data_IF_186210018217
#
_entry.id   IF_186210018217
#
_cell.length_a   1.000
_cell.length_b   1.000
_cell.length_c   1.000
_cell.angle_alpha   90.00
_cell.angle_beta   90.00
_cell.angle_gamma   90.00
#
_symmetry.space_group_name_H-M   'P 1'
#
loop_
_entity.id
_entity.type
_entity.pdbx_description
1 polymer ?
#
# COMPACT_ATOMS: atom_id res chain seq x y z
N UNK A 1 2.98 7.08 14.91
CA UNK A 1 2.77 7.98 13.77
C UNK A 1 2.09 8.87 14.24
N UNK A 2 1.99 10.06 13.49
CA UNK A 2 0.87 11.07 13.37
C UNK A 2 -0.95 10.92 13.73
N UNK A 3 -0.92 9.70 13.24
CA UNK A 3 -2.32 9.50 12.99
C UNK A 3 -2.56 8.39 14.27
N UNK A 4 -1.86 7.71 14.95
CA UNK A 4 -2.30 7.17 16.32
C UNK A 4 -1.21 7.53 17.42
N UNK A 5 -0.63 8.34 18.28
CA UNK A 5 -0.46 9.09 18.71
C UNK A 5 0.27 8.00 20.15
N UNK A 6 -0.71 7.54 20.76
CA UNK A 6 -0.73 6.63 21.14
C UNK A 6 -0.55 5.14 21.43
N UNK A 7 -0.11 4.71 19.96
CA UNK A 7 0.29 3.32 19.67
C UNK A 7 2.17 3.55 19.88
N UNK A 8 2.15 2.29 21.20
CA UNK A 8 4.03 2.13 20.51
C UNK A 8 4.86 1.99 19.61
N UNK A 9 6.00 2.48 18.78
CA UNK A 9 6.63 2.33 17.88
C UNK A 9 7.71 1.86 17.89
N UNK A 10 7.62 0.58 16.80
CA UNK A 10 8.98 0.02 16.70
C UNK A 10 9.52 0.26 15.67
N UNK A 11 10.59 0.27 15.43
CA UNK A 11 11.84 1.07 14.33
C UNK A 11 12.76 -0.38 14.44
N UNK A 12 12.56 -1.46 13.65
CA UNK A 12 13.14 -2.27 13.10
C UNK A 12 14.39 -1.99 11.77
N UNK A 13 15.28 -1.22 12.23
CA UNK A 13 16.46 -0.92 11.93
C UNK A 13 17.30 -2.33 11.22
N UNK A 14 17.86 -2.34 10.11
CA UNK A 14 18.70 -3.41 9.87
C UNK A 14 19.90 -2.67 10.00
N UNK A 15 20.61 -3.18 10.20
CA UNK A 15 22.49 -2.81 10.04
C UNK A 15 22.35 -3.88 8.40
N UNK A 16 22.35 -3.15 7.08
CA UNK A 16 22.40 -4.09 6.09
C UNK A 16 23.99 -4.74 6.40
N UNK A 17 23.33 -6.50 6.49
CA UNK A 17 24.32 -7.19 6.03
C UNK A 17 24.85 -7.01 5.07
N UNK A 18 25.60 -5.86 4.59
CA UNK A 18 26.35 -6.24 3.78
C UNK A 18 27.36 -6.99 3.32
N UNK A 19 27.08 -7.79 2.19
CA UNK A 19 28.49 -8.84 1.77
C UNK A 19 29.41 -7.81 1.97
N UNK A 20 30.97 -8.46 2.08
CA UNK A 20 31.96 -7.84 2.21
C UNK A 20 32.48 -7.23 1.25
N UNK A 21 31.31 -7.41 -0.23
CA UNK A 21 31.89 -6.29 -1.13
C UNK A 21 30.74 -5.15 -0.85
N UNK A 22 30.07 -5.01 -0.32
CA UNK A 22 28.96 -3.56 -0.83
C UNK A 22 27.47 -4.32 -1.52
N UNK A 23 27.44 -5.39 -1.22
CA UNK A 23 25.80 -5.38 -2.06
C UNK A 23 24.71 -6.25 -1.47
N UNK A 24 23.70 -5.62 -1.33
CA UNK A 24 22.44 -6.36 -1.39
C UNK A 24 21.43 -6.47 -0.37
N UNK A 25 20.36 -6.30 -0.04
CA UNK A 25 19.52 -6.52 1.26
C UNK A 25 18.71 -7.95 1.36
N UNK A 26 18.89 -8.29 2.99
CA UNK A 26 18.46 -9.53 3.48
C UNK A 26 17.06 -9.26 4.10
N UNK A 27 16.06 -8.76 3.28
CA UNK A 27 14.93 -8.52 3.74
C UNK A 27 13.85 -9.88 3.81
N UNK A 28 14.12 -11.13 2.94
CA UNK A 28 13.74 -12.49 3.39
C UNK A 28 14.26 -13.21 5.07
N UNK A 29 15.31 -12.97 5.25
CA UNK A 29 15.91 -12.79 6.91
C UNK A 29 15.54 -12.30 7.77
N UNK A 30 15.42 -11.01 7.56
CA UNK A 30 14.40 -10.01 8.80
C UNK A 30 12.83 -10.48 8.58
N UNK A 31 12.22 -10.93 7.59
CA UNK A 31 10.69 -11.37 8.23
C UNK A 31 10.82 -12.84 8.83
N UNK A 32 11.55 -13.20 8.94
CA UNK A 32 12.16 -15.01 9.20
C UNK A 32 12.66 -14.53 10.33
N UNK A 33 13.41 -14.05 11.24
CA UNK A 33 13.60 -13.60 12.61
C UNK A 33 12.19 -12.70 12.99
N UNK A 34 11.40 -11.92 12.60
CA UNK A 34 10.20 -11.48 13.16
C UNK A 34 9.51 -12.73 13.33
N UNK A 35 9.22 -13.83 12.69
CA UNK A 35 8.19 -14.85 13.01
C UNK A 35 9.10 -15.87 14.25
N UNK A 36 10.00 -15.35 14.61
CA UNK A 36 11.12 -16.27 15.92
C UNK A 36 10.62 -15.15 17.19
N UNK A 37 10.34 -14.08 16.76
CA UNK A 37 10.06 -13.02 18.27
C UNK A 37 8.83 -13.59 19.11
N UNK A 38 8.77 -13.80 20.33
CA UNK A 38 7.26 -13.59 21.15
C UNK A 38 6.97 -12.87 20.99
N UNK A 39 7.31 -11.63 21.31
CA UNK A 39 6.29 -10.42 21.45
C UNK A 39 6.01 -9.74 20.19
N UNK A 40 5.56 -8.99 19.51
CA UNK A 40 5.44 -9.12 17.77
C UNK A 40 4.48 -7.52 17.55
N UNK A 41 4.75 -6.31 16.93
CA UNK A 41 3.84 -5.62 17.11
C UNK A 41 2.68 -6.12 16.50
N UNK A 42 1.23 -5.59 16.51
CA UNK A 42 0.18 -5.93 15.94
C UNK A 42 -0.24 -5.13 14.50
N UNK A 43 0.71 -4.73 13.87
CA UNK A 43 0.65 -4.09 12.78
C UNK A 43 2.44 -3.90 11.93
N UNK A 44 2.31 -4.27 11.32
CA UNK A 44 3.74 -3.93 10.36
C UNK A 44 3.72 -3.21 9.30
N UNK A 45 4.40 -1.67 9.01
CA UNK A 45 4.17 -1.28 7.99
C UNK A 45 5.88 -1.14 7.43
N UNK A 46 5.77 -1.62 6.03
CA UNK A 46 7.22 -2.09 5.06
C UNK A 46 6.82 -0.59 4.00
N UNK A 47 8.34 -0.05 3.99
CA UNK A 47 8.45 1.15 2.81
C UNK A 47 9.64 0.62 2.60
N UNK A 48 9.91 -0.34 1.75
CA UNK A 48 10.64 -1.28 0.84
C UNK A 48 10.11 -2.10 -0.21
N UNK A 49 11.37 -2.23 -1.37
CA UNK A 49 10.91 -2.90 -2.33
C UNK A 49 11.34 -3.00 -3.91
N UNK A 50 11.61 -4.19 -4.33
CA UNK A 50 12.48 -4.22 -5.60
C UNK A 50 11.40 -5.19 -6.52
N UNK A 51 11.79 -5.06 -8.16
CA UNK A 51 11.12 -5.32 -9.03
C UNK A 51 11.19 -7.13 -8.59
N UNK A 52 9.86 -7.86 -8.62
CA UNK A 52 9.58 -8.98 -8.78
C UNK A 52 10.37 -9.65 -9.46
N UNK A 53 11.20 -9.19 -11.23
CA UNK A 53 11.53 -10.04 -11.98
C UNK A 53 13.28 -9.77 -11.84
N UNK A 54 13.54 -9.16 -11.05
CA UNK A 54 14.83 -8.78 -10.73
C UNK A 54 15.56 -9.00 -9.30
N UNK A 55 14.81 -9.89 -7.99
CA UNK A 55 15.34 -9.87 -7.02
C UNK A 55 16.43 -10.41 -6.98
N UNK A 56 16.73 -11.83 -7.61
CA UNK A 56 18.13 -12.33 -7.44
C UNK A 56 19.03 -12.11 -8.35
N UNK A 57 18.96 -10.59 -9.37
CA UNK A 57 19.65 -10.31 -10.00
C UNK A 57 20.29 -9.02 -9.10
N UNK A 58 21.10 -9.29 -8.15
CA UNK A 58 22.12 -7.88 -7.37
C UNK A 58 21.06 -7.36 -6.49
N UNK A 59 19.71 -7.12 -7.02
CA UNK A 59 18.65 -6.02 -5.49
C UNK A 59 18.82 -6.48 -4.53
N UNK A 60 18.53 -8.23 -4.03
CA UNK A 60 18.06 -9.00 -2.88
C UNK A 60 19.49 -10.15 -2.15
N UNK A 61 20.21 -9.96 -1.82
CA UNK A 61 21.47 -10.38 -1.16
C UNK A 61 20.93 -12.12 -1.02
N UNK A 62 19.50 -12.21 -0.01
CA UNK A 62 18.97 -13.47 0.92
C UNK A 62 18.66 -14.25 -1.02
N UNK A 63 18.69 -13.64 -2.30
CA UNK A 63 18.01 -14.40 -2.86
C UNK A 63 19.09 -15.11 -4.23
N UNK A 64 20.37 -14.10 -3.74
CA UNK A 64 20.95 -14.69 -4.26
C UNK A 64 22.01 -15.48 -3.58
N UNK A 65 22.32 -15.92 -2.25
CA UNK A 65 22.95 -16.80 -1.72
C UNK A 65 22.08 -17.79 -1.43
N UNK A 66 20.79 -17.54 -1.13
CA UNK A 66 19.82 -18.77 -0.73
C UNK A 66 18.98 -19.53 -1.40
N UNK A 67 18.37 -18.72 -2.73
CA UNK A 67 17.22 -19.42 -3.24
C UNK A 67 17.95 -19.72 -4.93
N UNK A 68 18.35 -18.75 -5.22
CA UNK A 68 19.43 -18.60 -6.30
C UNK A 68 18.00 -18.29 -7.34
N UNK A 69 16.93 -18.35 -7.48
CA UNK A 69 15.67 -17.93 -7.83
C UNK A 69 14.08 -16.86 -7.31
N UNK A 70 13.85 -15.94 -8.28
CA UNK A 70 12.88 -15.40 -7.85
C UNK A 70 11.71 -15.91 -7.12
N UNK A 71 11.12 -16.79 -8.26
CA UNK A 71 9.74 -17.69 -7.71
C UNK A 71 10.04 -18.30 -6.34
N UNK A 72 11.03 -18.44 -6.30
CA UNK A 72 11.43 -19.66 -5.19
C UNK A 72 11.56 -18.35 -3.80
N UNK A 73 12.42 -17.37 -3.56
CA UNK A 73 12.73 -16.74 -2.89
C UNK A 73 10.79 -16.01 -2.67
N UNK A 74 10.44 -15.53 -3.55
CA UNK A 74 8.99 -15.02 -3.47
C UNK A 74 8.05 -15.91 -3.07
N UNK A 75 8.09 -17.32 -2.97
CA UNK A 75 7.62 -18.27 -2.56
C UNK A 75 7.47 -18.51 -0.81
N UNK A 76 8.75 -18.22 -0.56
CA UNK A 76 9.16 -18.62 0.71
C UNK A 76 9.10 -17.69 1.61
N UNK A 77 9.25 -16.34 1.14
CA UNK A 77 8.75 -14.85 1.64
C UNK A 77 7.17 -14.76 2.06
N UNK A 78 6.42 -15.05 1.20
CA UNK A 78 4.95 -15.25 1.40
C UNK A 78 4.62 -16.28 2.31
N UNK A 79 4.95 -17.37 2.24
CA UNK A 79 4.83 -18.41 3.52
C UNK A 79 5.21 -17.29 4.70
N UNK A 80 6.19 -16.58 5.09
CA UNK A 80 6.46 -15.94 6.20
C UNK A 80 5.61 -14.85 6.26
N UNK A 81 4.97 -14.19 5.81
CA UNK A 81 4.09 -13.71 5.56
C UNK A 81 2.79 -14.23 6.38
N UNK A 82 2.51 -15.50 5.74
CA UNK A 82 1.02 -16.10 5.99
C UNK A 82 1.73 -16.34 7.83
N UNK A 83 2.92 -16.85 8.21
CA UNK A 83 2.79 -17.03 9.62
C UNK A 83 2.48 -16.13 10.58
N UNK A 84 3.00 -15.04 9.99
CA UNK A 84 2.94 -13.59 10.77
C UNK A 84 1.10 -13.07 11.00
N UNK A 85 1.07 -13.15 9.92
CA UNK A 85 -0.53 -13.32 9.52
C UNK A 85 -1.56 -14.29 10.33
N UNK A 86 -1.19 -15.14 10.38
CA UNK A 86 -1.81 -16.53 11.33
C UNK A 86 -1.55 -15.94 12.32
N UNK A 87 -0.45 -15.01 13.29
CA UNK A 87 -0.26 -15.18 14.61
C UNK A 87 -1.25 -13.28 14.65
N UNK A 88 -1.83 -13.08 13.90
CA UNK A 88 -2.99 -11.85 13.81
C UNK A 88 -2.30 -10.38 14.00
N UNK A 89 -1.18 -10.65 13.21
CA UNK A 89 -0.34 -9.54 12.69
C UNK A 89 -0.92 -8.92 11.37
N UNK A 90 -1.07 -7.82 11.05
CA UNK A 90 -1.55 -6.95 10.24
C UNK A 90 -0.08 -6.36 8.93
N UNK A 91 -0.07 -6.85 7.90
CA UNK A 91 0.96 -6.36 7.14
C UNK A 91 0.63 -5.62 5.90
N UNK A 92 1.58 -4.14 6.36
CA UNK A 92 1.13 -3.24 5.19
C UNK A 92 2.62 -3.22 4.59
N UNK A 93 2.17 -2.74 2.97
CA UNK A 93 3.45 -2.98 2.01
C UNK A 93 3.34 -1.46 0.96
N UNK A 94 3.91 -0.46 0.81
CA UNK A 94 3.77 0.25 -0.22
C UNK A 94 4.22 -0.17 -1.36
N UNK A 95 3.56 0.44 -2.50
CA UNK A 95 2.97 -0.50 -3.73
C UNK A 95 4.03 -0.04 -4.66
N UNK A 96 4.83 1.01 -4.44
CA UNK A 96 6.21 1.23 -5.38
C UNK A 96 5.60 2.46 -5.54
N UNK A 97 6.79 3.54 -6.41
CA UNK A 97 6.75 5.07 -6.50
C UNK A 97 6.78 5.14 -9.03
N UNK A 98 7.02 4.22 -8.98
CA UNK A 98 7.26 4.27 -10.80
C UNK A 98 6.24 3.52 -11.93
N UNK A 99 5.35 3.84 -11.13
CA UNK A 99 3.80 3.16 -11.66
C UNK A 99 3.84 1.51 -12.02
N UNK A 100 3.19 1.32 -13.54
CA UNK A 100 3.20 0.08 -13.77
C UNK A 100 4.32 -0.57 -14.46
N UNK A 101 5.36 0.53 -15.04
CA UNK A 101 6.34 0.18 -15.54
C UNK A 101 7.59 -0.86 -14.16
N UNK A 102 7.69 0.14 -13.13
CA UNK A 102 8.53 -0.36 -12.15
C UNK A 102 9.75 -0.06 -12.05
N UNK A 103 10.42 -0.38 -11.03
CA UNK A 103 11.87 -0.43 -10.63
C UNK A 103 12.92 -0.68 -11.40
N UNK A 104 14.13 -0.06 -11.57
CA UNK A 104 15.52 -1.05 -12.19
C UNK A 104 15.81 -1.25 -13.12
N UNK A 105 14.53 -1.37 -14.38
CA UNK A 105 14.49 -2.10 -15.48
C UNK A 105 14.31 -0.78 -16.47
N UNK A 106 13.61 0.15 -16.89
CA UNK A 106 14.03 1.20 -17.84
C UNK A 106 12.52 2.53 -17.56
N UNK A 107 14.01 3.32 -17.05
CA UNK A 107 13.05 5.01 -16.85
C UNK A 107 12.14 5.46 -18.27
N UNK A 108 12.51 5.01 -19.24
CA UNK A 108 12.20 5.11 -20.45
C UNK A 108 10.68 4.30 -21.39
N UNK A 109 9.97 3.73 -20.26
CA UNK A 109 8.75 3.11 -20.39
C UNK A 109 9.08 2.78 -21.85
N UNK A 110 10.29 2.04 -22.57
CA UNK A 110 9.97 1.17 -23.63
C UNK A 110 9.68 -0.09 -23.57
N UNK A 111 9.78 -0.79 -22.44
CA UNK A 111 9.75 -2.43 -22.34
C UNK A 111 8.24 -2.51 -22.46
N UNK A 112 8.51 -3.91 -23.25
CA UNK A 112 7.19 -4.80 -23.42
C UNK A 112 6.66 -5.34 -22.36
N UNK A 113 7.03 -5.43 -20.96
CA UNK A 113 6.52 -6.35 -19.79
C UNK A 113 6.76 -4.73 -18.55
N UNK A 114 6.04 -4.89 -17.71
CA UNK A 114 5.38 -4.42 -16.69
C UNK A 114 6.20 -5.10 -15.55
N UNK A 115 6.79 -4.21 -14.18
CA UNK A 115 7.70 -5.16 -13.58
C UNK A 115 7.15 -4.48 -12.03
N UNK A 116 6.36 -5.23 -11.47
CA UNK A 116 5.63 -5.15 -10.43
C UNK A 116 6.63 -5.20 -9.00
N UNK A 117 6.27 -4.33 -8.27
CA UNK A 117 7.16 -4.29 -6.47
C UNK A 117 6.77 -5.35 -5.89
N UNK A 118 7.90 -6.46 -5.55
CA UNK A 118 7.87 -6.96 -4.16
C UNK A 118 8.75 -6.07 -3.05
N UNK A 119 7.56 -6.02 -1.81
CA UNK A 119 6.67 -7.56 -1.67
C UNK A 119 5.44 -6.71 -1.67
N UNK A 120 4.85 -5.59 -2.16
CA UNK A 120 4.14 -5.01 -2.38
C UNK A 120 2.89 -5.94 -3.16
N UNK A 121 3.06 -7.01 -4.41
CA UNK A 121 2.95 -7.69 -4.55
C UNK A 121 2.06 -8.94 -4.23
N UNK A 122 3.18 -9.49 -3.01
CA UNK A 122 2.30 -10.65 -2.39
C UNK A 122 1.32 -10.50 -1.60
N UNK A 123 0.44 -11.62 -2.08
CA UNK A 123 -1.38 -11.56 -1.31
C UNK A 123 -1.25 -11.89 -0.12
N UNK A 124 -0.52 -11.92 0.44
CA UNK A 124 -0.77 -11.98 2.38
C UNK A 124 -0.55 -10.61 2.97
N UNK A 125 -0.46 -9.59 2.60
CA UNK A 125 -0.42 -8.58 3.04
C UNK A 125 -1.32 -7.20 2.34
N UNK A 126 -1.25 -5.81 2.99
CA UNK A 126 -2.01 -4.99 1.96
C UNK A 126 -0.91 -4.17 1.27
N UNK A 127 -1.31 -4.74 0.18
CA UNK A 127 -0.63 -3.44 -0.91
C UNK A 127 -1.01 -1.94 -0.76
N UNK A 128 -0.30 -1.03 -0.30
CA UNK A 128 -1.16 0.19 -0.44
C UNK A 128 -0.41 1.25 -1.65
N UNK A 129 -1.08 2.04 -2.11
CA UNK A 129 -0.88 2.87 -3.44
C UNK A 129 -0.93 4.17 -2.64
N UNK A 130 -0.66 5.19 -3.73
CA UNK A 130 -0.37 6.60 -3.15
C UNK A 130 -1.66 7.35 -4.03
N UNK A 131 -2.55 8.48 -3.53
CA UNK A 131 -3.38 9.63 -3.77
C UNK A 131 -2.85 10.57 -3.36
N UNK A 132 -3.56 11.63 -4.14
CA UNK A 132 -3.52 12.96 -3.97
C UNK A 132 -4.45 13.83 -4.58
N UNK A 133 -4.42 15.31 -3.48
CA UNK A 133 -5.66 16.17 -4.00
C UNK A 133 -5.09 16.68 -4.71
N UNK A 134 -5.80 16.89 -5.83
CA UNK A 134 -5.95 18.07 -6.55
C UNK A 134 -7.22 19.20 -6.48
N UNK A 135 -6.93 20.50 -6.99
CA UNK A 135 -8.18 21.68 -6.70
C UNK A 135 -7.83 21.74 -8.42
N UNK A 136 -9.31 21.23 -9.03
CA UNK A 136 -10.00 21.21 -10.35
C UNK A 136 -9.77 22.77 -11.23
N UNK A 137 -9.91 23.66 -10.32
CA UNK A 137 -10.08 25.33 -10.53
C UNK A 137 -8.51 25.82 -10.79
N UNK A 138 -7.84 25.08 -10.37
CA UNK A 138 -6.21 25.72 -10.74
C UNK A 138 -5.28 24.93 -11.83
N UNK A 139 -5.34 25.46 -13.17
CA UNK A 139 -5.05 24.74 -14.15
C UNK A 139 -3.44 24.69 -14.56
N UNK A 140 -3.00 25.27 -13.05
CA UNK A 140 -1.39 25.40 -12.75
C UNK A 140 -0.65 24.50 -11.87
N UNK A 141 0.31 24.01 -12.55
CA UNK A 141 1.06 22.72 -11.97
C UNK A 141 2.03 23.09 -10.63
N UNK A 142 2.03 24.50 -10.29
CA UNK A 142 2.96 25.04 -9.53
C UNK A 142 2.03 25.32 -7.84
N UNK A 143 0.43 25.00 -8.21
CA UNK A 143 -0.56 25.34 -7.40
C UNK A 143 -1.67 24.65 -6.47
N UNK A 144 -1.31 22.97 -6.85
CA UNK A 144 -1.51 22.13 -5.89
C UNK A 144 -1.43 22.65 -4.87
N UNK A 145 -1.96 22.66 -3.72
CA UNK A 145 -1.41 22.98 -2.61
C UNK A 145 -1.45 21.36 -2.15
N UNK A 146 -0.19 21.55 -1.53
CA UNK A 146 -0.10 19.93 -0.66
C UNK A 146 -1.15 19.88 0.06
N UNK A 147 -1.26 18.65 0.59
CA UNK A 147 -2.16 18.29 2.02
C UNK A 147 -2.28 18.82 3.06
N UNK A 148 -0.96 19.20 3.20
CA UNK A 148 -0.02 20.77 3.80
C UNK A 148 1.58 21.26 3.35
N UNK A 149 1.28 22.84 3.51
CA UNK A 149 2.74 23.24 2.80
C UNK A 149 3.20 24.18 4.02
N UNK A 150 4.11 24.23 4.23
CA UNK A 150 4.75 24.92 5.43
C UNK A 150 5.16 26.32 4.31
N UNK A 151 4.73 27.72 4.68
CA UNK A 151 4.89 28.91 4.08
C UNK A 151 6.68 29.29 5.30
N UNK A 152 7.30 29.44 4.29
CA UNK A 152 8.73 29.68 4.91
C UNK A 152 8.69 31.08 4.46
N UNK A 153 8.24 32.30 5.80
CA UNK A 153 8.72 33.79 5.40
C UNK A 153 9.86 33.79 4.96
N UNK A 154 9.82 34.91 3.46
CA UNK A 154 11.18 35.45 3.36
C UNK A 154 11.81 35.83 4.13
N UNK A 155 13.04 35.79 4.46
CA UNK A 155 13.93 36.52 5.59
C UNK A 155 13.21 36.30 7.14
N UNK A 156 13.87 35.80 7.87
CA UNK A 156 14.03 36.15 9.62
C UNK A 156 13.37 35.66 10.52
N UNK A 157 11.84 35.33 10.07
CA UNK A 157 11.18 34.93 11.27
C UNK A 157 10.71 33.45 11.31
N UNK A 158 11.97 32.51 12.62
CA UNK A 158 11.71 31.31 12.46
C UNK A 158 10.68 31.18 13.49
N UNK A 159 9.43 31.37 13.77
CA UNK A 159 8.70 31.18 14.87
C UNK A 159 7.34 31.59 14.72
N UNK A 160 6.62 31.79 13.27
CA UNK A 160 5.58 31.49 12.47
C UNK A 160 5.69 30.28 11.54
N UNK A 161 5.78 29.51 11.72
CA UNK A 161 5.31 28.31 10.74
C UNK A 161 3.82 28.20 10.58
N UNK A 162 3.78 28.68 9.41
CA UNK A 162 2.26 28.42 9.15
C UNK A 162 1.95 27.68 8.35
N UNK A 163 1.02 26.04 8.34
CA UNK A 163 1.17 25.07 7.37
C UNK A 163 -0.59 25.35 6.85
N UNK A 164 -0.24 25.55 5.70
CA UNK A 164 -1.54 25.87 4.78
C UNK A 164 -1.88 23.98 4.13
N UNK A 165 -2.97 23.99 5.14
CA UNK A 165 -3.37 22.60 4.27
C UNK A 165 -4.63 22.90 3.55
N UNK A 166 -4.80 21.76 2.35
CA UNK A 166 -5.95 21.88 1.47
C UNK A 166 -7.30 21.33 2.41
N UNK A 167 -8.37 21.81 2.37
CA UNK A 167 -9.54 21.32 3.58
C UNK A 167 -10.26 20.80 2.22
N UNK A 168 -10.12 21.05 0.91
CA UNK A 168 -11.06 20.21 -0.08
C UNK A 168 -10.15 20.23 -1.58
N UNK A 169 -10.71 19.71 -2.42
CA UNK A 169 -10.41 19.24 -3.59
C UNK A 169 -10.77 17.41 -4.03
N UNK A 170 -10.58 17.30 -5.37
CA UNK A 170 -10.38 16.14 -5.55
C UNK A 170 -9.37 15.03 -5.52
N UNK A 171 -9.34 14.01 -5.20
CA UNK A 171 -8.58 12.99 -4.59
C UNK A 171 -8.56 12.20 -5.61
N UNK A 172 -7.26 11.76 -6.51
CA UNK A 172 -6.70 11.30 -7.88
C UNK A 172 -5.80 10.50 -7.67
N UNK A 173 -5.30 9.44 -8.29
CA UNK A 173 -3.79 8.99 -8.35
C UNK A 173 -3.19 9.63 -8.85
N UNK A 174 -1.86 9.40 -7.80
CA UNK A 174 -0.88 10.57 -7.61
C UNK A 174 -0.14 10.13 -8.84
N UNK A 175 0.47 10.94 -9.64
CA UNK A 175 0.55 10.80 -11.41
C UNK A 175 2.09 12.17 -11.46
N UNK A 176 2.73 12.05 -12.19
CA UNK A 176 4.20 12.60 -12.16
C UNK A 176 4.06 14.31 -12.56
N UNK A 177 2.63 14.50 -12.99
CA UNK A 177 2.72 16.21 -13.32
C UNK A 177 2.51 17.31 -12.24
N UNK A 178 2.25 16.59 -10.80
CA UNK A 178 2.20 17.24 -9.55
C UNK A 178 3.18 17.09 -8.30
N UNK A 179 3.23 15.70 -8.51
CA UNK A 179 4.04 14.69 -7.39
C UNK A 179 5.03 14.25 -8.06
N UNK A 180 6.16 14.18 -9.46
CA UNK A 180 7.04 14.00 -9.49
C UNK A 180 7.46 12.16 -9.69
N UNK A 181 6.33 11.44 -9.09
CA UNK A 181 6.27 9.60 -9.27
C UNK A 181 4.87 9.18 -9.50
N UNK A 182 4.63 7.91 -9.43
CA UNK A 182 3.60 7.50 -10.23
C UNK A 182 3.15 6.45 -9.07
N UNK A 183 1.76 6.14 -8.60
CA UNK A 183 1.71 5.33 -7.66
C UNK A 183 1.97 3.81 -8.39
N UNK A 184 2.46 2.99 -7.99
CA UNK A 184 3.01 1.72 -8.25
C UNK A 184 1.74 0.43 -8.23
N UNK A 185 1.27 0.13 -8.94
CA UNK A 185 0.26 -0.89 -9.22
C UNK A 185 0.26 -2.02 -10.28
N UNK A 186 -0.23 -2.91 -10.49
CA UNK A 186 -0.84 -3.68 -12.11
C UNK A 186 -1.08 -4.90 -11.35
N UNK A 187 -0.25 -6.05 -12.03
CA UNK A 187 -0.55 -7.61 -11.22
C UNK A 187 1.10 -8.24 -11.09
N UNK A 188 1.19 -9.15 -10.38
CA UNK A 188 2.21 -10.08 -10.11
C UNK A 188 3.07 -10.31 -11.33
N UNK A 189 3.66 -10.86 -11.02
CA UNK A 189 4.42 -11.77 -12.49
C UNK A 189 4.29 -13.19 -11.98
N UNK A 190 4.41 -13.45 -10.93
CA UNK A 190 4.48 -14.64 -10.10
C UNK A 190 3.42 -15.29 -9.40
N UNK A 191 3.42 -14.22 -8.85
CA UNK A 191 2.01 -15.17 -7.68
C UNK A 191 0.56 -15.11 -8.77
N UNK A 192 -0.39 -16.34 -8.45
CA UNK A 192 -1.76 -16.17 -9.07
C UNK A 192 -2.52 -15.84 -7.89
N UNK A 193 -3.72 -15.14 -8.75
CA UNK A 193 -4.74 -14.35 -7.86
C UNK A 193 -5.27 -14.57 -7.09
N UNK A 194 -5.50 -13.78 -5.94
CA UNK A 194 -6.06 -14.69 -4.18
C UNK A 194 -7.64 -14.41 -4.49
N UNK A 195 -8.47 -15.72 -3.98
CA UNK A 195 -9.85 -15.49 -4.61
C UNK A 195 -10.15 -14.41 -3.62
N UNK A 196 -10.07 -13.90 -2.79
CA UNK A 196 -11.08 -12.70 -2.10
C UNK A 196 -10.87 -11.45 -3.06
N UNK A 197 -9.86 -11.48 -4.10
CA UNK A 197 -9.59 -10.11 -5.39
C UNK A 197 -10.75 -10.71 -6.49
N UNK A 198 -10.96 -11.91 -6.83
CA UNK A 198 -11.42 -12.17 -7.82
C UNK A 198 -12.55 -11.58 -8.63
N UNK A 199 -13.38 -10.93 -7.90
CA UNK A 199 -14.50 -10.76 -8.63
C UNK A 199 -14.51 -8.99 -8.50
N UNK A 200 -13.43 -8.57 -7.97
CA UNK A 200 -12.75 -7.41 -7.76
C UNK A 200 -12.21 -7.18 -9.47
N UNK A 201 -11.49 -7.74 -9.24
CA UNK A 201 -10.55 -7.86 -11.37
C UNK A 201 -11.28 -7.91 -12.24
N UNK A 202 -12.24 -9.11 -12.09
CA UNK A 202 -12.86 -9.29 -13.25
C UNK A 202 -14.16 -8.14 -13.46
N UNK A 203 -14.51 -7.40 -12.67
CA UNK A 203 -15.01 -6.29 -12.56
C UNK A 203 -14.27 -5.18 -12.86
N UNK A 204 -13.22 -4.93 -12.80
CA UNK A 204 -12.33 -4.09 -13.77
C UNK A 204 -12.18 -3.91 -15.04
N UNK A 205 -12.12 -5.38 -15.37
CA UNK A 205 -11.42 -5.82 -17.20
C UNK A 205 -13.02 -5.35 -17.58
N UNK A 206 -14.21 -5.51 -17.03
CA UNK A 206 -15.52 -5.57 -17.73
C UNK A 206 -15.68 -3.81 -17.69
N UNK A 207 -15.36 -3.00 -17.28
CA UNK A 207 -15.57 -2.30 -17.37
C UNK A 207 -14.27 -0.69 -17.64
N UNK A 208 -13.06 -1.50 -18.14
CA UNK A 208 -11.73 -0.81 -18.18
C UNK A 208 -11.64 -0.46 -19.96
N UNK A 209 -11.65 0.96 -20.57
CA UNK A 209 -12.07 1.11 -22.20
C UNK A 209 -10.84 0.67 -22.50
N UNK A 210 -9.73 0.87 -22.39
CA UNK A 210 -8.26 1.47 -22.69
C UNK A 210 -7.10 0.07 -22.06
N UNK A 211 -6.73 -0.85 -22.20
CA UNK A 211 -5.93 -2.24 -22.03
C UNK A 211 -4.78 -1.91 -22.39
N UNK A 212 -3.85 -2.26 -21.51
CA UNK A 212 -2.72 -2.66 -21.85
C UNK A 212 -2.92 -3.93 -22.65
N UNK A 213 -1.32 -3.94 -23.45
CA UNK A 213 -1.23 -5.13 -24.57
C UNK A 213 -0.99 -6.09 -23.17
N UNK A 214 -1.87 -7.60 -23.53
CA UNK A 214 -1.68 -8.51 -22.89
C UNK A 214 -0.66 -9.04 -22.51
N UNK A 215 0.39 -8.99 -23.99
CA UNK A 215 1.85 -9.35 -23.13
C UNK A 215 2.75 -8.41 -22.23
N UNK A 216 2.24 -7.32 -21.72
CA UNK A 216 2.86 -6.68 -20.45
C UNK A 216 2.65 -7.06 -19.34
N UNK A 217 1.43 -7.70 -19.12
CA UNK A 217 0.92 -8.43 -17.72
C UNK A 217 0.33 -9.45 -18.05
N UNK A 218 -0.17 -10.23 -16.54
CA UNK A 218 -0.91 -11.40 -16.62
C UNK A 218 -2.48 -11.16 -15.58
N UNK A 219 -3.37 -10.76 -16.17
CA UNK A 219 -4.79 -10.56 -15.26
C UNK A 219 -5.14 -11.92 -14.40
N UNK A 220 -4.46 -13.43 -14.63
CA UNK A 220 -4.46 -13.96 -13.79
C UNK A 220 -4.07 -14.40 -12.42
N UNK A 221 -3.05 -13.16 -12.59
CA UNK A 221 -2.36 -12.91 -11.43
C UNK A 221 -2.98 -12.12 -10.39
N UNK A 222 -2.40 -12.40 -9.11
CA UNK A 222 -2.63 -11.04 -8.00
C UNK A 222 -2.50 -9.29 -8.28
N UNK A 223 -3.48 -9.15 -8.78
CA UNK A 223 -3.60 -7.51 -9.25
C UNK A 223 -3.68 -6.54 -7.70
N UNK A 224 -2.65 -5.76 -7.64
CA UNK A 224 -2.70 -4.75 -6.56
C UNK A 224 -2.42 -3.18 -7.36
N UNK A 225 -2.76 -2.20 -6.26
CA UNK A 225 -2.68 -2.02 -4.58
C UNK A 225 -4.10 -2.79 -4.67
N UNK A 226 -4.28 -3.01 -2.83
CA UNK A 226 -5.57 -3.47 -2.44
C UNK A 226 -6.23 -2.29 -1.94
N UNK A 227 -5.48 -1.26 -1.57
CA UNK A 227 -5.94 0.01 -1.04
C UNK A 227 -5.28 1.33 -1.14
N UNK A 228 -5.55 2.44 -0.93
CA UNK A 228 -4.38 3.78 -1.48
C UNK A 228 -4.73 4.78 0.21
N UNK A 229 -3.88 5.38 0.06
CA UNK A 229 -3.65 6.63 0.99
C UNK A 229 -2.71 7.78 0.05
N UNK A 230 -2.96 8.71 0.77
CA UNK A 230 -2.23 10.08 1.06
C UNK A 230 -0.73 9.72 0.28
N UNK A 231 -0.05 10.02 -0.65
CA UNK A 231 1.23 9.63 -0.91
C UNK A 231 1.97 10.63 -1.47
N UNK A 232 1.62 12.05 -1.01
CA UNK A 232 2.17 13.09 -1.81
C UNK A 232 2.36 14.64 -0.26
N UNK A 233 3.56 15.03 -0.92
CA UNK A 233 4.01 16.35 0.34
C UNK A 233 3.16 16.09 2.08
N UNK A 234 3.93 14.88 2.25
CA UNK A 234 2.96 14.75 3.73
C UNK A 234 4.13 15.48 4.38
N UNK A 235 3.76 16.36 5.52
CA UNK A 235 4.46 16.83 6.61
C UNK A 235 5.28 15.96 7.52
N UNK A 236 6.91 16.25 7.80
CA UNK A 236 7.66 15.45 8.73
C UNK A 236 8.60 16.49 9.41
N UNK A 237 8.93 16.31 10.02
CA UNK A 237 10.66 16.94 10.71
C UNK A 237 11.19 15.78 10.83
N UNK A 238 12.25 15.61 9.78
CA UNK A 238 13.40 15.22 9.55
C UNK A 238 14.79 15.94 9.74
N UNK A 239 15.81 15.84 10.60
CA UNK A 239 17.28 15.97 10.84
C UNK A 239 16.76 17.33 11.67
N UNK A 240 15.70 17.30 12.38
CA UNK A 240 15.97 18.85 13.44
C UNK A 240 14.89 19.60 11.90
N UNK A 241 14.92 19.42 10.63
CA UNK A 241 14.28 20.42 9.77
C UNK A 241 12.63 20.22 9.15
N UNK A 242 11.98 21.17 9.55
CA UNK A 242 10.79 20.75 8.42
C UNK A 242 10.87 20.39 7.12
N UNK A 243 10.14 19.57 6.47
CA UNK A 243 10.20 18.47 5.00
C UNK A 243 9.24 18.36 4.68
N UNK A 244 8.74 18.26 3.64
CA UNK A 244 8.02 17.31 2.55
C UNK A 244 8.40 16.28 1.93
N UNK A 245 8.20 15.21 2.07
CA UNK A 245 8.14 13.94 1.40
C UNK A 245 7.01 13.15 0.62
N UNK A 246 7.41 12.85 -0.36
CA UNK A 246 5.85 11.54 -0.61
C UNK A 246 6.51 10.59 -1.03
N UNK A 247 6.00 9.90 -1.66
CA UNK A 247 5.87 8.48 -2.02
C UNK A 247 4.62 7.37 -1.54
N UNK A 248 4.72 5.64 -2.14
CA UNK A 248 3.82 5.47 -1.46
C UNK A 248 4.17 4.86 -0.06
N UNK A 249 5.28 5.16 0.51
CA UNK A 249 6.28 5.03 1.61
C UNK A 249 5.78 5.95 2.49
N UNK A 250 4.61 6.72 2.18
CA UNK A 250 4.02 8.02 3.26
C UNK A 250 2.72 7.26 3.31
N UNK A 251 2.01 6.37 2.47
CA UNK A 251 0.91 5.73 2.43
C UNK A 251 0.58 4.57 3.34
N UNK A 252 1.42 3.44 3.03
CA UNK A 252 1.80 2.25 3.73
C UNK A 252 1.89 2.77 5.76
N UNK A 253 2.62 3.58 6.11
CA UNK A 253 2.72 4.04 7.54
C UNK A 253 1.09 4.66 7.92
N UNK A 254 0.27 5.36 7.19
CA UNK A 254 -0.95 6.01 7.31
C UNK A 254 -1.82 5.01 7.73
N UNK A 255 -2.21 3.47 6.48
CA UNK A 255 -2.73 3.04 6.74
C UNK A 255 -2.49 1.61 8.13
N UNK A 256 -0.89 1.51 8.67
CA UNK A 256 -0.55 1.17 9.40
C UNK A 256 -1.26 2.21 11.06
N UNK A 257 -1.15 3.31 10.83
CA UNK A 257 -2.01 4.06 12.06
C UNK A 257 -3.24 3.65 11.64
N UNK A 258 -4.13 3.83 11.18
CA UNK A 258 -5.57 3.41 10.67
C UNK A 258 -6.10 2.25 11.64
N UNK A 259 -5.06 0.64 11.00
CA UNK A 259 -5.20 -0.29 11.30
C UNK A 259 -4.86 -0.55 12.94
N UNK A 260 -4.12 0.53 13.59
CA UNK A 260 -3.78 0.05 14.93
C UNK A 260 -5.34 0.23 15.40
N UNK A 261 -5.78 1.70 14.91
CA UNK A 261 -6.88 2.16 15.64
C UNK A 261 -8.09 1.20 15.57
N UNK A 262 -8.59 0.83 14.58
CA UNK A 262 -9.21 -0.23 14.30
C UNK A 262 -9.10 -2.20 15.10
N UNK A 263 -7.68 -1.96 15.32
CA UNK A 263 -7.26 -3.21 16.11
C UNK A 263 -7.48 -2.58 17.70
N UNK A 264 -7.59 -1.51 17.98
CA UNK A 264 -8.62 -0.92 19.50
C UNK A 264 -10.19 -2.00 19.73
N UNK A 265 -10.21 -1.32 18.51
CA UNK A 265 -12.05 -1.79 18.68
C UNK A 265 -11.93 -3.19 18.78
N UNK A 266 -11.44 -4.17 17.60
CA UNK A 266 -11.49 -5.10 17.34
C UNK A 266 -11.11 -6.28 18.87
N UNK A 267 -9.92 -5.52 19.70
CA UNK A 267 -9.42 -5.95 20.90
C UNK A 267 -10.40 -5.99 22.24
N UNK A 268 -11.57 -4.65 22.00
CA UNK A 268 -12.12 -4.54 22.82
C UNK A 268 -13.37 -5.88 23.05
N UNK A 269 -13.98 -5.97 21.63
CA UNK A 269 -15.01 -6.88 20.99
C UNK A 269 -14.61 -8.53 21.42
N UNK A 270 -13.43 -8.69 21.08
CA UNK A 270 -13.16 -9.91 20.35
C UNK A 270 -11.59 -10.18 21.51
N UNK A 271 -10.83 -10.00 22.01
CA UNK A 271 -9.64 -10.21 22.56
C UNK A 271 -8.88 -10.45 21.41
N UNK A 272 -8.97 -10.14 20.10
CA UNK A 272 -8.12 -10.56 19.19
C UNK A 272 -7.57 -9.27 18.13
N UNK A 273 -6.44 -8.40 17.56
CA UNK A 273 -6.24 -7.77 16.45
C UNK A 273 -7.13 -8.36 15.21
N UNK A 274 -7.36 -7.85 14.13
CA UNK A 274 -7.87 -7.83 12.68
C UNK A 274 -7.07 -8.99 11.77
N UNK A 275 -5.45 -9.12 11.63
CA UNK A 275 -4.63 -9.68 11.19
C UNK A 275 -4.20 -9.78 10.40
N UNK A 276 -4.87 -10.58 9.36
CA UNK A 276 -4.72 -10.57 7.87
C UNK A 276 -6.04 -10.16 7.29
N UNK A 277 -5.99 -8.71 6.58
CA UNK A 277 -6.91 -7.51 6.40
C UNK A 277 -7.50 -7.82 4.75
N UNK A 278 -6.53 -8.40 3.98
CA UNK A 278 -7.42 -8.46 2.78
C UNK A 278 -8.43 -8.60 2.22
N UNK A 279 -9.01 -10.15 2.82
CA UNK A 279 -10.07 -11.08 2.93
C UNK A 279 -11.55 -10.06 3.72
N UNK A 280 -11.00 -9.27 4.56
CA UNK A 280 -12.06 -8.23 4.91
C UNK A 280 -12.68 -7.23 4.21
N UNK A 281 -11.33 -6.53 3.60
CA UNK A 281 -11.58 -5.17 3.22
C UNK A 281 -12.45 -5.24 1.76
N UNK A 282 -11.96 -6.21 0.55
CA UNK A 282 -12.56 -6.90 -0.28
C UNK A 282 -14.24 -7.03 -0.03
N UNK A 283 -14.32 -7.77 1.15
CA UNK A 283 -15.81 -8.08 1.06
C UNK A 283 -16.82 -6.66 2.26
N UNK A 284 -15.20 -5.61 2.33
CA UNK A 284 -16.40 -4.42 3.08
C UNK A 284 -16.57 -3.54 1.66
N UNK A 285 -15.47 -3.49 0.96
CA UNK A 285 -15.86 -2.57 -0.52
C UNK A 285 -17.09 -3.11 -1.26
N UNK A 286 -17.64 -4.44 -1.05
CA UNK A 286 -18.89 -4.55 -1.45
C UNK A 286 -20.10 -4.10 -0.46
N UNK A 287 -19.83 -4.63 0.74
CA UNK A 287 -21.34 -4.36 1.61
C UNK A 287 -21.06 -2.85 2.50
N UNK A 288 -20.12 -2.37 2.00
CA UNK A 288 -20.00 -0.50 2.27
C UNK A 288 -19.03 -0.04 1.52
N UNK A 289 -19.64 0.20 0.13
CA UNK A 289 -19.04 1.14 -0.59
C UNK A 289 -18.42 2.50 -0.13
N UNK A 290 -19.07 2.98 1.02
CA UNK A 290 -18.93 4.62 1.47
C UNK A 290 -17.46 4.52 2.80
N UNK A 291 -17.00 3.01 2.96
CA UNK A 291 -16.13 2.54 3.57
C UNK A 291 -14.93 3.09 3.05
N UNK A 292 -14.63 3.21 1.58
CA UNK A 292 -13.35 3.63 0.84
C UNK A 292 -13.84 4.92 -0.11
N UNK A 293 -12.96 6.04 -0.20
CA UNK A 293 -13.15 7.15 -1.32
C UNK A 293 -12.53 6.15 -2.48
N UNK A 294 -13.46 6.40 -3.57
CA UNK A 294 -13.08 5.49 -4.75
C UNK A 294 -12.92 6.58 -5.56
N UNK A 295 -11.66 6.18 -6.05
CA UNK A 295 -10.32 7.11 -6.99
C UNK A 295 -11.03 6.75 -8.33
N UNK A 296 -11.33 7.42 -9.17
CA UNK A 296 -11.96 7.58 -10.49
C UNK A 296 -10.70 7.98 -11.82
N UNK A 297 -9.87 9.15 -11.24
CA UNK A 297 -9.09 9.90 -12.17
C UNK A 297 -7.19 9.96 -11.80
N UNK A 298 -7.15 9.87 -13.17
CA UNK A 298 -5.82 9.45 -13.43
C UNK A 298 -5.34 8.20 -14.01
N UNK A 299 -3.85 7.48 -13.64
CA UNK A 299 -3.23 6.06 -14.70
C UNK A 299 -2.00 6.26 -13.42
N UNK A 300 -1.52 5.30 -13.79
CA UNK A 300 0.16 4.72 -13.54
C UNK A 300 1.38 4.64 -14.63
N UNK A 301 0.73 5.47 -15.79
CA UNK A 301 1.37 5.03 -16.80
C UNK A 301 2.51 4.93 -17.00
N UNK A 302 3.56 5.98 -16.40
CA UNK A 302 5.07 6.37 -16.38
C UNK A 302 5.41 7.11 -14.95
N UNK A 303 6.40 6.16 -14.49
CA UNK A 303 7.22 7.67 -13.90
C UNK A 303 7.70 8.60 -14.67
N UNK A 304 7.92 9.21 -15.51
CA UNK A 304 8.23 10.40 -16.67
C UNK A 304 7.39 10.78 -17.90
N UNK A 305 6.77 11.99 -17.98
CA UNK A 305 5.56 12.15 -19.10
C UNK A 305 6.92 12.35 -20.29
N UNK A 306 7.86 12.84 -20.49
CA UNK A 306 8.50 12.75 -21.76
C UNK A 306 8.99 11.39 -22.23
N UNK A 307 8.26 9.80 -21.72
CA UNK A 307 8.04 8.72 -22.25
C UNK A 307 6.61 8.01 -22.19
N UNK A 308 5.49 8.88 -21.61
CA UNK A 308 4.27 8.88 -22.23
C UNK A 308 3.77 8.66 -23.31
N UNK A 309 4.40 8.16 -24.52
CA UNK A 309 3.88 8.05 -25.70
C UNK A 309 3.32 6.73 -26.17
N UNK A 310 3.11 6.00 -25.18
CA UNK A 310 1.95 4.43 -25.75
C UNK A 310 0.39 4.98 -25.22
N UNK A 311 -0.58 4.96 -26.23
CA UNK A 311 -1.59 5.60 -25.19
C UNK A 311 -2.33 4.88 -24.57
N UNK A 312 -2.15 3.57 -24.34
CA UNK A 312 -2.84 2.55 -23.42
C UNK A 312 -1.65 1.93 -22.69
N UNK A 313 -0.50 2.13 -22.16
CA UNK A 313 0.86 2.33 -20.89
C UNK A 313 0.34 2.05 -19.62
N UNK A 314 0.15 1.05 -18.77
CA UNK A 314 -0.25 1.39 -17.00
C UNK A 314 -1.72 1.21 -17.42
N UNK A 315 -2.21 1.48 -16.03
CA UNK A 315 -3.87 0.99 -15.60
C UNK A 315 -4.16 2.35 -15.49
N UNK A 316 -5.73 2.64 -15.75
CA UNK A 316 -6.40 3.60 -15.18
C UNK A 316 -7.12 3.24 -14.30
N UNK A 317 -7.63 4.53 -13.37
CA UNK A 317 -7.93 4.22 -12.05
C UNK A 317 -9.68 4.43 -12.42
N UNK A 318 -10.56 3.53 -12.55
CA UNK A 318 -12.25 3.82 -11.98
C UNK A 318 -12.80 3.37 -11.70
N UNK A 319 -13.99 3.61 -11.29
CA UNK A 319 -14.86 3.26 -10.70
C UNK A 319 -14.74 1.64 -9.81
N UNK A 320 -14.28 1.70 -8.66
CA UNK A 320 -14.34 0.22 -8.45
C UNK A 320 -13.27 0.28 -7.64
N UNK A 321 -13.08 -1.73 -7.94
CA UNK A 321 -11.11 -1.68 -7.39
C UNK A 321 -10.62 -1.46 -8.52
N UNK A 322 -9.01 -0.81 -9.06
CA UNK A 322 -8.15 -0.83 -10.21
C UNK A 322 -6.75 -1.36 -9.46
N UNK A 323 -6.37 -1.46 -10.64
CA UNK A 323 -4.64 -1.50 -10.01
C UNK A 323 -3.66 -0.17 -10.15
N UNK A 324 -4.10 1.09 -9.54
CA UNK A 324 -3.33 2.17 -9.71
C UNK A 324 -3.72 2.48 -8.10
N UNK A 325 -4.89 2.43 -7.57
CA UNK A 325 -5.42 2.80 -6.33
C UNK A 325 -6.09 1.88 -5.26
N UNK A 326 -6.54 0.64 -6.09
CA UNK A 326 -7.05 -0.54 -5.03
C UNK A 326 -8.15 -0.11 -4.87
N UNK A 327 -8.71 -0.43 -3.87
CA UNK A 327 -10.22 0.03 -3.08
C UNK A 327 -10.42 1.17 -3.32
N UNK A 328 -9.11 2.15 -3.25
CA UNK A 328 -9.50 3.69 -2.97
C UNK A 328 -8.83 3.73 -1.37
N UNK A 329 -8.93 5.12 -0.87
CA UNK A 329 -8.81 6.00 0.33
C UNK A 329 -9.92 5.27 1.45
N UNK A 330 -9.43 5.64 2.61
CA UNK A 330 -10.22 5.07 3.89
C UNK A 330 -11.22 5.99 4.07
N UNK A 331 -12.36 5.94 4.40
CA UNK A 331 -13.23 6.43 5.71
C UNK A 331 -13.09 6.00 6.09
N UNK A 332 -12.27 5.81 7.63
CA UNK A 332 -12.04 5.67 8.62
C UNK A 332 -13.61 5.69 9.54
N UNK A 333 -14.24 6.91 9.59
CA UNK A 333 -15.82 6.62 10.43
C UNK A 333 -16.51 5.56 10.25
N UNK A 334 -16.88 5.24 8.44
CA UNK A 334 -17.41 4.34 8.33
C UNK A 334 -16.85 2.93 8.33
N UNK A 335 -15.20 2.65 8.05
CA UNK A 335 -14.82 1.45 8.56
C UNK A 335 -14.83 1.03 9.95
N UNK A 336 -14.90 1.95 11.09
CA UNK A 336 -15.52 1.90 11.96
C UNK A 336 -16.38 1.72 12.51
N UNK A 337 -17.62 2.30 11.72
CA UNK A 337 -18.99 1.46 12.20
C UNK A 337 -19.42 -0.10 11.67
N UNK A 338 -18.56 -0.24 10.24
CA UNK A 338 -18.94 -1.55 9.91
C UNK A 338 -18.36 -2.28 10.92
N UNK A 339 -16.97 -2.16 11.20
CA UNK A 339 -16.06 -3.25 11.93
C UNK A 339 -17.09 -3.21 13.06
N UNK A 340 -17.37 -2.43 13.80
CA UNK A 340 -17.92 -2.74 15.11
C UNK A 340 -19.32 -3.03 14.84
N UNK A 341 -19.78 -2.71 13.83
CA UNK A 341 -21.09 -3.91 13.98
C UNK A 341 -21.46 -5.13 13.93
N UNK A 342 -19.87 -4.90 13.01
CA UNK A 342 -19.46 -6.99 12.55
C UNK A 342 -19.41 -7.57 13.57
N UNK A 343 -18.36 -7.09 14.62
CA UNK A 343 -17.64 -7.86 15.24
C UNK A 343 -18.85 -8.08 16.94
N UNK A 344 -19.83 -6.90 16.65
CA UNK A 344 -20.83 -6.89 17.66
C UNK A 344 -21.91 -7.85 17.45
N UNK A 345 -22.22 -8.32 15.85
CA UNK A 345 -22.94 -9.45 15.49
C UNK A 345 -22.21 -10.57 16.15
N UNK A 346 -20.92 -11.38 15.86
CA UNK A 346 -20.37 -11.93 15.81
C UNK A 346 -20.09 -12.55 17.24
N UNK A 347 -20.30 -11.58 18.30
CA UNK A 347 -20.28 -11.68 19.47
C UNK A 347 -21.19 -12.17 20.29
N UNK A 348 -22.61 -11.50 19.62
CA UNK A 348 -23.71 -12.10 19.95
C UNK A 348 -24.29 -13.04 19.83
N UNK A 349 -23.56 -13.62 18.85
CA UNK A 349 -23.88 -14.57 18.06
C UNK A 349 -22.98 -16.39 18.65
N UNK A 350 -21.74 -15.84 19.38
CA UNK A 350 -21.22 -16.93 19.87
C UNK A 350 -21.84 -16.69 21.56
N UNK A 351 -22.38 -15.57 22.29
CA UNK A 351 -23.03 -15.70 22.98
C UNK A 351 -24.27 -16.82 23.33
N UNK A 352 -24.79 -16.88 22.27
CA UNK A 352 -26.17 -17.18 22.41
C UNK A 352 -25.52 -18.69 21.98
N UNK A 353 -25.12 -19.50 21.20
CA UNK A 353 -24.49 -20.45 21.00
C UNK A 353 -23.62 -21.24 22.61
N UNK A 354 -22.84 -20.02 23.34
CA UNK A 354 -22.94 -20.79 24.68
C UNK A 354 -23.77 -21.08 25.97
N UNK A 355 -24.72 -20.01 25.46
CA UNK A 355 -25.84 -20.06 26.90
C UNK A 355 -27.03 -21.68 25.95
N UNK A 356 -26.97 -21.83 24.89
CA UNK A 356 -27.63 -23.20 24.69
C UNK A 356 -26.48 -24.58 25.02
N UNK A 357 -25.73 -24.40 24.90
CA UNK A 357 -24.51 -25.80 25.43
C UNK A 357 -24.16 -25.67 26.81
N UNK A 358 -24.77 -24.69 28.12
CA UNK A 358 -24.87 -25.09 29.04
C UNK A 358 -26.42 -25.02 29.35
N UNK A 359 -27.38 -25.25 28.46
CA UNK A 359 -28.65 -25.73 29.02
C UNK A 359 -29.10 -27.18 28.33
N UNK A 360 -27.86 -28.32 28.16
CA UNK A 360 -27.84 -29.36 28.19
C UNK A 360 -26.74 -30.18 28.95
#
# INVERSE_FOLDING_TARGET
SGVNPLAENWFINYESGVNPDGSGENFYTTILTLNQLDDLPQVLSISYGDPETGLCNNFTADCNTTFNSNVIYIRRTNIEFMKLSMRGISILAASGDQGANGFGYEANCTNKIFHPAYPGTSPYLTSVGGTELIDIAYNDSESVPPACSVIIPPHGNTNATLAHCVSDGTEVAVDIGYSHYTSGGGFSTYTSQPIYQRRAVEKYFNLMKCQPPTSMYNRRNRGFPDVSAFGTRGFVVFNGTYQAFGGTSMSAPLWAGIVSILNSYSLKWTNKTLGFLNPLLYKMSEECPTCFNDITLGDNKCPDRSYCTIKCQGFQAIRGWDPVTGLGSPNVKQIIKYITRLLKKKYNSRKYLLSKHLLY
#
